data_IF_762825790661
#
_entry.id   IF_762825790661
#
_cell.length_a   1.000
_cell.length_b   1.000
_cell.length_c   1.000
_cell.angle_alpha   90.00
_cell.angle_beta   90.00
_cell.angle_gamma   90.00
#
_symmetry.space_group_name_H-M   'P 1'
#
loop_
_entity.id
_entity.type
_entity.pdbx_description
1 polymer ?
#
# COMPACT_ATOMS: atom_id res chain seq x y z
N UNK A 1 -7.63 36.68 -0.28
CA UNK A 1 -7.00 36.27 0.97
C UNK A 1 -6.55 34.78 1.09
N UNK A 2 -4.94 34.84 1.26
CA UNK A 2 -4.39 33.38 1.19
C UNK A 2 -4.54 32.72 2.53
N UNK A 3 -4.76 31.54 2.76
CA UNK A 3 -5.20 31.14 3.90
C UNK A 3 -4.23 29.50 3.90
N UNK A 4 -3.55 29.59 4.92
CA UNK A 4 -2.63 28.55 5.15
C UNK A 4 -3.24 27.51 6.33
N UNK A 5 -3.71 26.56 6.29
CA UNK A 5 -4.05 24.74 7.29
C UNK A 5 -3.55 23.95 7.18
N UNK A 6 -3.15 23.00 8.06
CA UNK A 6 -2.52 22.18 8.43
C UNK A 6 -3.77 20.83 8.57
N UNK A 7 -4.63 21.03 8.20
CA UNK A 7 -6.16 19.78 8.07
C UNK A 7 -7.18 20.72 7.54
N UNK A 8 -7.61 20.34 5.95
CA UNK A 8 -6.37 20.05 5.01
C UNK A 8 -5.26 20.85 4.88
N UNK A 9 -4.17 19.91 5.01
CA UNK A 9 -3.12 20.72 4.91
C UNK A 9 -2.96 21.54 3.01
N UNK A 10 -2.21 22.72 2.93
CA UNK A 10 -2.68 23.21 1.63
C UNK A 10 -2.78 24.80 2.45
N UNK A 11 -1.92 25.67 1.25
CA UNK A 11 -2.19 27.40 1.51
C UNK A 11 -3.05 27.64 0.43
N UNK A 12 -4.57 28.06 0.29
CA UNK A 12 -5.79 28.02 -0.45
C UNK A 12 -5.45 29.97 -0.65
N UNK A 13 -5.49 30.43 -1.98
CA UNK A 13 -5.82 31.51 -2.23
C UNK A 13 -7.56 31.90 -2.72
N UNK A 14 -8.57 32.49 -1.65
CA UNK A 14 -9.55 32.05 -1.18
C UNK A 14 -10.46 33.79 -2.52
N UNK A 15 -11.31 33.54 -3.19
CA UNK A 15 -12.41 34.94 -3.55
C UNK A 15 -13.18 34.46 -2.90
N UNK A 16 -13.94 35.75 -2.37
CA UNK A 16 -14.93 35.78 -1.39
C UNK A 16 -15.50 37.38 -1.85
N UNK A 17 -17.01 36.91 -2.20
CA UNK A 17 -18.12 38.31 -2.49
C UNK A 17 -18.19 39.22 -1.36
N UNK A 18 -17.52 40.27 -1.96
CA UNK A 18 -17.84 41.33 -0.91
C UNK A 18 -18.79 41.79 -0.34
N UNK A 19 -19.73 41.97 -1.44
CA UNK A 19 -21.33 41.99 -0.80
C UNK A 19 -22.15 41.15 0.21
N UNK A 20 -21.96 39.88 0.32
CA UNK A 20 -22.31 38.91 1.19
C UNK A 20 -21.20 38.16 1.85
N UNK A 21 -19.92 38.01 1.55
CA UNK A 21 -18.88 37.11 2.17
C UNK A 21 -19.17 35.66 1.79
N UNK A 22 -19.74 35.74 0.74
CA UNK A 22 -19.97 34.15 0.53
C UNK A 22 -18.90 33.89 -0.46
N UNK A 23 -18.13 32.57 -0.36
CA UNK A 23 -16.71 31.86 -0.74
C UNK A 23 -17.35 31.82 -2.72
N UNK A 24 -16.46 32.71 -3.77
CA UNK A 24 -17.06 32.52 -4.93
C UNK A 24 -16.23 31.18 -5.31
N UNK A 25 -14.64 31.43 -4.76
CA UNK A 25 -13.61 30.30 -5.19
C UNK A 25 -12.44 30.40 -4.61
N UNK A 26 -12.20 29.13 -4.25
CA UNK A 26 -10.50 28.60 -4.11
C UNK A 26 -9.86 27.98 -4.57
N UNK A 27 -8.86 28.04 -4.33
CA UNK A 27 -7.59 27.69 -4.95
C UNK A 27 -6.27 27.02 -4.14
N UNK A 28 -5.99 26.07 -4.60
CA UNK A 28 -4.54 25.88 -3.76
C UNK A 28 -3.73 26.58 -4.72
N UNK A 29 -2.97 26.76 -4.11
CA UNK A 29 -1.42 27.81 -4.10
C UNK A 29 -0.31 27.19 -3.52
N UNK A 30 -0.61 25.62 -2.82
CA UNK A 30 0.63 25.29 -2.33
C UNK A 30 1.34 24.62 -3.23
N UNK A 31 2.63 25.23 -3.41
CA UNK A 31 3.63 24.87 -4.22
C UNK A 31 3.93 23.60 -3.59
N UNK A 32 4.20 22.39 -4.53
CA UNK A 32 4.25 20.73 -3.92
C UNK A 32 5.84 21.44 -4.57
N UNK A 33 6.31 20.80 -3.72
CA UNK A 33 7.96 20.82 -3.84
C UNK A 33 8.09 19.17 -4.16
N UNK A 34 9.55 19.23 -5.32
CA UNK A 34 9.85 17.77 -5.64
C UNK A 34 11.57 17.86 -4.84
N UNK A 35 11.47 16.30 -4.25
CA UNK A 35 12.90 16.25 -3.64
C UNK A 35 13.50 14.77 -4.12
N UNK A 36 14.35 14.43 -4.31
CA UNK A 36 15.01 13.11 -4.38
C UNK A 36 15.45 12.08 -3.22
N UNK A 37 15.52 11.00 -3.73
CA UNK A 37 15.68 10.12 -2.44
C UNK A 37 16.37 8.74 -2.71
N UNK A 38 16.84 8.00 -1.77
CA UNK A 38 17.17 6.55 -2.01
C UNK A 38 16.32 5.69 -1.97
N UNK A 39 16.05 4.80 -2.66
CA UNK A 39 14.95 4.12 -2.00
C UNK A 39 15.31 2.21 -2.56
N UNK A 40 14.65 1.05 -1.96
CA UNK A 40 14.78 -0.20 -2.41
C UNK A 40 13.55 -0.08 -3.66
N UNK A 41 13.44 -1.17 -4.57
CA UNK A 41 12.30 -1.15 -5.38
C UNK A 41 12.20 -2.19 -6.13
N UNK A 42 11.47 -2.99 -5.30
CA UNK A 42 10.29 -2.44 -4.51
C UNK A 42 11.25 -3.03 -3.26
N UNK A 43 12.05 -4.22 -2.89
CA UNK A 43 12.79 -4.79 -2.32
C UNK A 43 14.06 -5.13 -2.83
N UNK A 44 15.36 -4.76 -1.73
CA UNK A 44 16.40 -5.85 -2.60
C UNK A 44 16.53 -7.06 -2.64
N UNK A 45 15.46 -8.20 -2.43
CA UNK A 45 15.48 -9.70 -2.93
C UNK A 45 15.15 -9.43 -4.25
N UNK A 46 13.83 -8.98 -4.83
CA UNK A 46 13.09 -8.50 -6.11
C UNK A 46 14.13 -8.04 -6.91
N UNK A 47 14.37 -6.84 -6.20
CA UNK A 47 15.39 -6.05 -7.62
C UNK A 47 16.93 -6.63 -7.41
N UNK A 48 17.47 -7.60 -7.06
CA UNK A 48 18.58 -8.32 -7.51
C UNK A 48 18.16 -9.68 -7.84
N UNK A 49 17.08 -9.93 -7.52
CA UNK A 49 16.53 -11.63 -8.58
C UNK A 49 16.99 -13.10 -8.05
N UNK A 50 17.74 -12.71 -6.56
CA UNK A 50 18.28 -13.57 -5.77
C UNK A 50 18.45 -12.98 -4.68
N UNK A 51 18.42 -13.77 -3.32
CA UNK A 51 18.94 -14.04 -1.80
C UNK A 51 20.42 -13.73 -2.03
N UNK A 52 21.41 -14.00 -2.85
CA UNK A 52 22.72 -14.19 -3.03
C UNK A 52 23.33 -12.78 -2.18
N UNK A 53 24.14 -12.97 -0.77
CA UNK A 53 24.94 -11.88 -0.58
C UNK A 53 23.94 -10.92 0.32
N UNK A 54 22.12 -10.63 0.19
CA UNK A 54 21.55 -10.01 1.03
C UNK A 54 21.49 -10.71 2.07
N UNK A 55 21.59 -10.04 3.25
CA UNK A 55 21.84 -10.12 4.60
C UNK A 55 21.22 -8.79 5.41
N UNK A 56 20.35 -9.03 6.41
CA UNK A 56 20.20 -7.70 7.03
C UNK A 56 21.20 -7.49 7.99
N UNK A 57 21.70 -8.28 8.42
CA UNK A 57 22.94 -7.98 9.30
C UNK A 57 23.01 -6.72 10.75
N UNK A 58 21.58 -6.32 10.60
CA UNK A 58 21.30 -5.50 12.02
C UNK A 58 21.60 -3.89 11.04
N UNK A 59 20.67 -4.26 10.08
CA UNK A 59 20.77 -2.74 9.31
C UNK A 59 22.06 -2.24 8.69
N UNK A 60 23.41 -2.89 8.97
CA UNK A 60 24.29 -2.97 8.49
C UNK A 60 24.59 -2.51 6.61
N UNK A 61 24.86 -1.64 5.96
CA UNK A 61 24.99 -1.54 4.35
C UNK A 61 26.22 -2.52 4.44
N UNK A 62 25.73 -3.22 2.87
CA UNK A 62 26.66 -4.16 2.51
C UNK A 62 26.72 -3.48 0.99
N UNK A 63 27.72 -3.94 0.17
CA UNK A 63 28.11 -3.93 -1.40
C UNK A 63 26.89 -4.33 -2.12
N UNK A 64 26.44 -5.48 -1.97
CA UNK A 64 24.90 -6.00 -2.70
C UNK A 64 23.78 -5.40 -1.73
N UNK A 65 23.62 -4.83 -1.09
CA UNK A 65 22.31 -4.07 -0.37
C UNK A 65 21.97 -2.72 -1.21
N UNK A 66 24.14 -2.29 -1.16
CA UNK A 66 23.94 -0.29 -1.73
C UNK A 66 23.45 -0.74 -3.20
N UNK A 67 23.90 -1.53 -3.67
CA UNK A 67 23.68 -1.95 -5.80
C UNK A 67 22.43 -2.16 -5.71
N UNK A 68 21.42 -1.88 -4.22
CA UNK A 68 19.71 -2.07 -4.97
C UNK A 68 19.34 -1.02 -4.79
N UNK A 69 19.79 0.25 -4.26
CA UNK A 69 19.35 1.44 -3.77
C UNK A 69 19.25 2.05 -5.50
N UNK A 70 17.95 2.64 -5.53
CA UNK A 70 17.45 3.33 -6.36
C UNK A 70 17.26 4.61 -6.50
N UNK A 71 17.79 5.76 -6.85
CA UNK A 71 17.54 7.39 -6.95
C UNK A 71 16.33 7.80 -7.53
N UNK A 72 15.21 8.11 -6.95
CA UNK A 72 13.41 8.31 -7.20
C UNK A 72 13.51 9.61 -6.73
N UNK A 73 12.29 10.80 -7.15
CA UNK A 73 11.59 11.77 -7.49
C UNK A 73 11.09 11.85 -6.13
N UNK A 74 11.20 12.46 -4.97
CA UNK A 74 10.01 12.50 -4.22
C UNK A 74 8.96 13.41 -4.48
N UNK A 75 7.69 13.60 -4.89
CA UNK A 75 6.53 14.46 -5.09
C UNK A 75 5.87 15.09 -4.07
N UNK A 76 5.13 15.97 -4.53
CA UNK A 76 4.24 16.51 -3.08
C UNK A 76 4.56 17.41 -1.63
N UNK A 77 5.79 17.41 -1.91
CA UNK A 77 6.40 18.17 -0.54
C UNK A 77 6.46 18.75 -0.40
N UNK A 78 6.42 19.98 1.08
CA UNK A 78 5.73 21.01 1.26
C UNK A 78 6.99 22.29 1.60
N UNK A 79 8.18 21.31 1.36
CA UNK A 79 9.03 22.40 0.84
C UNK A 79 9.77 22.98 2.16
N UNK A 80 9.53 22.17 3.53
CA UNK A 80 9.92 22.27 4.95
C UNK A 80 10.95 21.86 5.33
N UNK A 81 11.29 21.04 4.28
CA UNK A 81 12.45 20.67 4.56
C UNK A 81 11.98 19.15 5.00
N UNK A 82 11.43 18.82 5.48
CA UNK A 82 10.67 17.50 6.03
C UNK A 82 9.99 16.37 5.17
N UNK A 83 9.86 14.97 5.63
CA UNK A 83 9.30 14.52 4.96
C UNK A 83 7.46 14.34 4.73
N UNK A 84 7.23 15.80 4.37
CA UNK A 84 5.79 16.32 4.84
C UNK A 84 5.07 16.32 2.86
N UNK A 85 3.88 15.66 2.91
CA UNK A 85 3.30 16.03 1.65
C UNK A 85 1.84 15.58 2.02
N UNK A 86 1.33 15.68 0.58
CA UNK A 86 0.11 15.85 0.23
C UNK A 86 -0.68 14.60 0.71
N UNK A 87 0.02 13.68 0.62
CA UNK A 87 -0.33 12.08 0.95
C UNK A 87 0.23 11.53 1.95
N UNK A 88 1.58 11.97 2.87
CA UNK A 88 1.86 11.15 3.54
C UNK A 88 2.66 12.19 4.40
N UNK A 89 2.91 12.10 5.55
CA UNK A 89 3.23 13.11 6.56
C UNK A 89 4.29 11.75 7.42
N UNK A 90 5.71 11.70 7.50
CA UNK A 90 6.22 11.14 8.19
C UNK A 90 6.51 11.21 10.16
N UNK A 91 6.56 10.58 10.86
CA UNK A 91 6.11 10.69 12.05
C UNK A 91 7.38 9.90 12.74
N UNK A 92 8.60 9.73 12.78
CA UNK A 92 10.15 8.98 13.01
C UNK A 92 10.81 9.76 14.21
N UNK A 93 11.55 9.11 14.76
CA UNK A 93 12.66 9.27 16.14
C UNK A 93 13.35 10.18 14.88
N UNK A 94 14.35 9.47 13.99
CA UNK A 94 15.02 10.02 12.56
C UNK A 94 14.76 11.53 12.49
N UNK A 95 13.50 11.98 12.49
CA UNK A 95 13.47 13.33 12.09
C UNK A 95 14.12 13.78 10.93
N UNK A 96 13.66 13.03 9.95
CA UNK A 96 14.45 12.96 8.52
C UNK A 96 14.31 14.63 8.13
N UNK A 97 15.38 15.22 7.76
CA UNK A 97 15.23 16.58 7.24
C UNK A 97 16.28 16.83 6.67
N UNK A 98 16.29 17.36 5.20
CA UNK A 98 17.12 18.27 4.06
C UNK A 98 16.32 19.95 3.75
N UNK A 99 17.72 20.06 3.45
CA UNK A 99 17.30 21.97 3.52
C UNK A 99 17.32 21.73 1.99
N UNK A 100 17.90 21.05 1.24
CA UNK A 100 17.96 21.10 -0.37
C UNK A 100 16.78 19.82 -1.09
N UNK A 101 16.02 19.50 -0.27
CA UNK A 101 14.93 18.35 -0.72
C UNK A 101 15.75 17.48 -1.30
N UNK A 102 17.13 17.08 -0.44
CA UNK A 102 17.95 16.03 -1.17
C UNK A 102 18.43 14.55 0.02
N UNK A 103 17.26 13.28 -0.01
CA UNK A 103 17.29 12.50 0.83
C UNK A 103 17.71 11.18 0.80
N UNK A 104 19.06 11.21 0.44
CA UNK A 104 20.03 10.06 -0.26
C UNK A 104 20.63 9.41 1.24
N UNK A 105 19.98 8.38 1.71
CA UNK A 105 20.37 7.75 2.79
C UNK A 105 20.43 6.60 2.40
N UNK A 106 21.33 5.76 3.09
CA UNK A 106 21.29 3.90 3.06
C UNK A 106 20.68 3.22 4.34
N UNK A 107 20.49 2.31 4.03
CA UNK A 107 19.78 1.68 5.49
C UNK A 107 20.25 1.51 6.75
N UNK A 108 21.23 1.51 6.94
CA UNK A 108 22.30 1.84 8.17
C UNK A 108 22.20 3.25 8.43
N UNK A 109 20.89 3.87 8.03
CA UNK A 109 20.58 5.32 8.74
C UNK A 109 19.06 4.82 9.09
N UNK A 110 18.01 5.49 10.19
CA UNK A 110 16.88 5.31 10.31
C UNK A 110 16.11 6.13 8.98
N UNK A 111 17.07 7.05 8.77
CA UNK A 111 16.36 7.97 7.91
C UNK A 111 15.85 7.49 6.75
N UNK A 112 16.16 6.16 6.56
CA UNK A 112 15.91 5.79 5.31
C UNK A 112 14.67 4.86 4.42
N UNK A 113 14.21 4.32 5.93
CA UNK A 113 12.68 3.73 6.21
C UNK A 113 11.44 4.45 5.86
N UNK A 114 12.02 6.31 6.59
CA UNK A 114 11.40 7.23 5.93
C UNK A 114 11.23 7.59 4.27
N UNK A 115 12.07 7.58 3.85
CA UNK A 115 12.41 7.67 2.41
C UNK A 115 11.25 6.75 1.79
N UNK A 116 11.76 5.52 2.23
CA UNK A 116 11.01 4.42 1.88
C UNK A 116 9.43 4.28 1.94
N UNK A 117 8.95 4.80 3.11
CA UNK A 117 7.75 5.12 3.58
C UNK A 117 7.23 6.20 2.87
N UNK A 118 7.42 7.50 2.59
CA UNK A 118 7.36 8.69 2.36
C UNK A 118 7.15 7.78 0.48
N UNK A 119 8.11 7.82 -0.45
CA UNK A 119 8.13 7.04 -1.83
C UNK A 119 6.62 6.20 -2.05
N UNK A 120 7.07 4.85 -1.48
CA UNK A 120 5.77 4.03 -1.59
C UNK A 120 4.70 4.20 -1.50
N UNK A 121 4.27 4.94 -0.57
CA UNK A 121 2.89 5.44 0.02
C UNK A 121 2.03 6.58 -1.12
N UNK A 122 3.21 7.45 -0.90
CA UNK A 122 2.98 8.69 -2.60
C UNK A 122 3.02 8.10 -3.61
N UNK A 123 3.59 7.09 -4.06
CA UNK A 123 3.04 6.53 -5.68
C UNK A 123 1.95 5.37 -5.46
N UNK A 124 1.92 5.05 -4.37
CA UNK A 124 0.60 3.87 -4.47
C UNK A 124 -1.20 4.48 -4.69
N UNK A 125 -0.60 6.17 -3.70
CA UNK A 125 -2.18 7.01 -3.56
C UNK A 125 -1.95 7.65 -5.16
N UNK A 126 -1.08 7.91 -5.83
CA UNK A 126 -1.23 8.50 -7.14
C UNK A 126 -1.63 7.96 -8.15
N UNK A 127 -0.88 6.19 -7.96
CA UNK A 127 -1.57 5.36 -8.70
C UNK A 127 -2.88 4.67 -8.82
N UNK A 128 -3.50 4.69 -7.54
CA UNK A 128 -5.46 5.25 -7.23
C UNK A 128 -5.88 6.12 -7.96
N UNK A 129 -5.39 7.49 -7.44
CA UNK A 129 -5.98 8.33 -8.48
C UNK A 129 -5.69 8.08 -9.73
N UNK A 130 -5.12 8.24 -10.67
CA UNK A 130 -4.09 8.00 -11.63
C UNK A 130 -5.52 7.00 -12.35
N UNK A 131 -6.21 5.75 -11.64
CA UNK A 131 -7.42 5.17 -11.89
C UNK A 131 -8.52 5.62 -11.58
N UNK A 132 -8.64 7.00 -11.35
CA UNK A 132 -9.91 7.55 -11.73
C UNK A 132 -10.73 7.50 -10.02
N UNK A 133 -10.11 7.33 -8.91
CA UNK A 133 -10.59 7.05 -7.86
C UNK A 133 -9.71 8.58 -6.88
N UNK A 134 -10.71 9.76 -7.27
CA UNK A 134 -10.00 10.80 -6.62
C UNK A 134 -10.01 11.37 -5.23
N UNK A 135 -11.33 10.73 -4.63
CA UNK A 135 -11.24 10.64 -2.97
C UNK A 135 -11.27 9.73 -2.50
N UNK A 136 -10.51 8.75 -2.84
CA UNK A 136 -10.44 7.13 -1.43
C UNK A 136 -9.03 7.83 -1.32
N UNK A 137 -9.00 7.95 0.32
CA UNK A 137 -7.93 8.19 1.06
C UNK A 137 -6.81 9.53 0.66
N UNK A 138 -8.00 10.30 -0.04
CA UNK A 138 -7.09 11.68 0.03
C UNK A 138 -6.88 12.40 1.09
N UNK A 139 -5.80 11.88 1.42
CA UNK A 139 -5.49 12.94 2.88
C UNK A 139 -3.92 12.61 2.99
N UNK A 140 -3.20 13.69 3.46
CA UNK A 140 -1.88 13.55 4.30
C UNK A 140 -1.66 11.76 5.22
N UNK A 141 -1.37 10.93 5.06
CA UNK A 141 -1.12 10.03 5.77
C UNK A 141 -0.50 9.81 6.84
N UNK A 142 -0.61 10.06 8.44
CA UNK A 142 0.54 9.68 9.42
C UNK A 142 1.40 8.44 9.23
N UNK A 143 2.38 8.55 9.32
CA UNK A 143 3.07 7.30 9.21
C UNK A 143 4.41 6.87 10.58
N UNK A 144 4.66 6.62 11.27
CA UNK A 144 5.55 6.17 12.54
C UNK A 144 6.03 5.05 12.26
N UNK A 145 7.33 5.27 11.11
CA UNK A 145 8.41 4.89 10.62
C UNK A 145 9.34 4.40 11.80
N UNK A 146 9.71 2.99 12.37
CA UNK A 146 10.37 2.68 13.38
C UNK A 146 9.60 3.18 14.88
N UNK A 147 8.21 2.86 14.88
CA UNK A 147 7.49 3.13 15.50
C UNK A 147 6.93 2.31 16.88
N UNK A 148 7.64 0.37 16.28
CA UNK A 148 7.07 -0.50 17.32
C UNK A 148 9.01 -0.65 17.37
N UNK A 149 9.28 -2.12 18.53
CA UNK A 149 10.27 -3.11 18.13
C UNK A 149 9.46 -4.20 17.39
N UNK A 150 8.24 -4.51 17.51
CA UNK A 150 7.93 -5.63 17.47
C UNK A 150 8.44 -5.85 15.71
N UNK A 151 8.33 -7.02 15.48
CA UNK A 151 8.56 -7.66 14.45
C UNK A 151 7.08 -7.69 13.80
N UNK A 152 6.47 -6.52 13.28
CA UNK A 152 5.00 -6.70 12.97
C UNK A 152 4.95 -5.30 12.49
N UNK A 153 3.93 -4.95 11.51
CA UNK A 153 3.54 -3.59 11.29
C UNK A 153 1.92 -3.41 11.43
N UNK A 154 1.08 -2.21 11.22
CA UNK A 154 -0.36 -2.13 11.05
C UNK A 154 -0.95 -0.43 10.93
N UNK A 155 -1.68 -0.67 10.45
CA UNK A 155 -2.88 0.63 10.07
C UNK A 155 -3.80 0.59 11.86
N UNK A 156 -3.97 1.76 12.07
CA UNK A 156 -4.65 2.18 13.25
C UNK A 156 -5.92 2.75 13.06
N UNK A 157 -7.64 2.15 12.60
CA UNK A 157 -8.37 2.65 12.41
C UNK A 157 -8.51 3.75 13.83
N UNK A 158 -8.36 3.82 14.95
CA UNK A 158 -8.71 5.03 15.32
C UNK A 158 -7.89 6.17 15.60
N UNK A 159 -6.64 6.13 14.81
CA UNK A 159 -5.37 7.08 15.13
C UNK A 159 -5.38 7.59 13.64
N UNK A 160 -6.09 6.94 12.22
CA UNK A 160 -6.05 6.91 11.15
C UNK A 160 -4.14 6.95 10.16
N UNK A 161 -3.37 6.16 11.38
CA UNK A 161 -1.73 6.07 11.06
C UNK A 161 -1.56 4.66 10.78
N UNK A 162 -0.42 4.92 9.58
CA UNK A 162 0.38 3.72 9.76
C UNK A 162 1.71 3.13 10.86
N UNK A 163 2.20 2.20 11.28
CA UNK A 163 3.37 2.13 12.28
C UNK A 163 4.25 0.65 11.51
N UNK A 164 5.17 1.30 11.29
CA UNK A 164 6.41 0.27 11.10
C UNK A 164 6.98 -0.10 12.18
N UNK A 165 7.51 -1.69 12.24
CA UNK A 165 8.25 -2.20 13.25
C UNK A 165 10.04 -2.23 12.63
N UNK A 166 10.80 -2.49 13.73
CA UNK A 166 11.63 -2.84 13.85
C UNK A 166 12.46 -4.15 14.19
N UNK A 167 11.49 -5.17 13.93
CA UNK A 167 12.05 -6.73 14.77
C UNK A 167 12.48 -7.09 13.38
N UNK A 168 13.56 -8.16 13.56
CA UNK A 168 13.55 -8.78 12.02
C UNK A 168 14.38 -8.02 11.46
N UNK A 169 14.06 -7.61 9.95
CA UNK A 169 14.42 -6.75 8.77
C UNK A 169 13.42 -5.45 9.48
N UNK A 170 13.77 -4.51 9.08
CA UNK A 170 12.85 -3.34 9.14
C UNK A 170 11.53 -3.32 8.32
N UNK A 171 10.27 -3.61 8.97
CA UNK A 171 9.47 -3.77 7.89
C UNK A 171 9.54 -2.68 6.65
N UNK A 172 9.64 -1.21 7.15
CA UNK A 172 9.61 -0.52 6.11
C UNK A 172 10.78 -0.23 5.13
N UNK A 173 11.31 -1.05 5.15
CA UNK A 173 12.56 -1.50 4.00
C UNK A 173 12.01 -2.22 2.89
N UNK A 174 10.50 -2.96 3.20
CA UNK A 174 10.38 -3.72 2.10
C UNK A 174 8.87 -2.97 1.59
N UNK A 175 8.61 -2.55 0.40
CA UNK A 175 7.85 -2.10 -0.43
C UNK A 175 6.38 -2.72 -0.41
N UNK A 176 6.43 -4.12 -0.14
CA UNK A 176 5.34 -4.65 -0.05
C UNK A 176 4.40 -4.98 1.39
N UNK A 177 4.90 -4.65 2.04
CA UNK A 177 4.94 -4.63 3.35
C UNK A 177 4.26 -3.37 3.58
N UNK A 178 4.89 -2.13 3.73
CA UNK A 178 4.15 -0.99 3.13
C UNK A 178 3.13 -0.53 2.33
N UNK A 179 3.24 -1.20 1.12
CA UNK A 179 2.10 -1.55 0.28
C UNK A 179 0.59 -2.18 1.45
N UNK A 180 1.00 -3.12 1.89
CA UNK A 180 0.21 -3.97 2.81
C UNK A 180 -0.61 -3.40 3.15
N UNK A 181 0.14 -2.79 4.56
CA UNK A 181 -0.41 -1.71 5.48
C UNK A 181 -1.34 -0.61 4.97
N UNK A 182 -0.97 0.00 3.44
CA UNK A 182 -1.66 1.39 3.15
C UNK A 182 -2.76 0.66 2.54
N UNK A 183 -2.44 -0.33 2.44
CA UNK A 183 -4.43 -1.01 2.03
C UNK A 183 -5.37 -1.49 2.84
N UNK A 184 -5.09 -1.93 4.27
CA UNK A 184 -5.93 -1.25 5.28
C UNK A 184 -6.49 0.37 5.24
N UNK A 185 -5.62 0.99 5.12
CA UNK A 185 -5.96 2.70 5.03
C UNK A 185 -6.99 3.01 4.17
N UNK A 186 -6.86 2.39 2.85
CA UNK A 186 -7.62 2.30 2.07
C UNK A 186 -9.12 1.83 2.23
N UNK A 187 -8.85 0.55 2.82
CA UNK A 187 -10.09 0.09 3.08
C UNK A 187 -10.91 0.52 4.12
N UNK A 188 -10.20 1.19 4.91
CA UNK A 188 -11.21 1.80 6.15
C UNK A 188 -11.10 2.63 5.74
N UNK A 189 -10.89 4.06 4.84
CA UNK A 189 -11.39 4.72 3.88
C UNK A 189 -12.87 4.73 3.23
N UNK A 190 -13.04 3.22 2.93
CA UNK A 190 -14.18 3.38 1.74
C UNK A 190 -14.91 2.43 3.31
N UNK A 191 -14.87 1.68 3.70
CA UNK A 191 -15.72 1.35 4.40
C UNK A 191 -15.22 0.98 6.10
N UNK A 192 -15.75 1.99 6.50
CA UNK A 192 -15.09 2.37 8.25
C UNK A 192 -15.90 1.03 8.66
N UNK A 193 -14.77 0.65 9.66
CA UNK A 193 -14.65 -0.32 10.36
C UNK A 193 -14.95 -1.97 9.88
N UNK A 194 -14.45 -2.18 8.43
CA UNK A 194 -14.43 -3.49 7.86
C UNK A 194 -13.65 -4.43 8.70
N UNK A 195 -13.90 -5.58 8.72
CA UNK A 195 -12.99 -6.56 9.23
C UNK A 195 -13.50 -7.01 10.52
N UNK A 196 -15.19 -6.45 10.91
CA UNK A 196 -15.84 -6.80 12.23
C UNK A 196 -16.49 -8.62 12.16
N UNK A 197 -16.29 -9.31 10.72
CA UNK A 197 -16.26 -10.60 10.66
C UNK A 197 -14.59 -11.40 10.63
N UNK A 198 -14.63 -12.47 10.70
CA UNK A 198 -13.75 -13.23 10.51
C UNK A 198 -13.25 -13.46 9.12
N UNK A 199 -14.07 -13.55 8.23
CA UNK A 199 -14.17 -13.61 6.35
C UNK A 199 -13.85 -12.46 6.41
N UNK A 200 -14.27 -11.22 6.77
CA UNK A 200 -14.15 -9.46 6.39
C UNK A 200 -12.23 -9.18 6.75
N UNK A 201 -12.14 -9.45 8.20
CA UNK A 201 -10.54 -9.85 8.38
C UNK A 201 -9.92 -10.53 7.58
N UNK A 202 -10.45 -11.31 7.17
CA UNK A 202 -9.20 -12.14 5.68
C UNK A 202 -9.37 -11.46 4.02
N UNK A 203 -10.57 -10.78 4.06
CA UNK A 203 -10.46 -9.91 3.26
C UNK A 203 -9.49 -8.88 3.06
N UNK A 204 -9.63 -8.21 4.17
CA UNK A 204 -8.39 -7.33 4.82
C UNK A 204 -7.30 -7.26 4.28
N UNK A 205 -6.87 -8.39 4.53
CA UNK A 205 -5.45 -9.27 4.74
C UNK A 205 -4.90 -9.09 3.54
N UNK A 206 -5.55 -10.18 2.69
CA UNK A 206 -6.05 -10.54 1.19
C UNK A 206 -5.65 -9.47 0.44
N UNK A 207 -6.64 -8.00 0.46
CA UNK A 207 -6.32 -6.68 0.13
C UNK A 207 -5.20 -5.91 0.36
N UNK A 208 -4.55 -5.93 1.12
CA UNK A 208 -3.16 -5.77 1.47
C UNK A 208 -2.20 -6.69 1.12
N UNK A 209 -1.94 -7.70 0.93
CA UNK A 209 -1.50 -8.68 0.20
C UNK A 209 -1.54 -8.56 -1.74
N UNK A 210 -2.66 -8.27 -2.01
CA UNK A 210 -3.03 -8.58 -3.50
C UNK A 210 -2.69 -6.80 -4.08
N UNK A 211 -2.52 -5.78 -3.14
CA UNK A 211 -1.64 -4.58 -3.60
C UNK A 211 -0.13 -4.57 -3.38
N UNK A 212 0.34 -5.14 -2.06
CA UNK A 212 1.41 -5.36 -2.07
C UNK A 212 2.04 -6.09 -3.61
N UNK A 213 1.65 -7.21 -3.25
CA UNK A 213 2.12 -8.54 -4.63
C UNK A 213 2.10 -7.87 -6.16
N UNK A 214 0.90 -7.26 -6.67
CA UNK A 214 0.70 -6.14 -7.67
C UNK A 214 1.71 -5.31 -7.81
N UNK A 215 2.15 -4.41 -6.59
CA UNK A 215 2.93 -3.26 -6.61
C UNK A 215 4.30 -3.77 -7.38
N UNK A 216 4.81 -5.08 -5.82
CA UNK A 216 6.04 -5.62 -6.51
C UNK A 216 6.22 -5.50 -8.05
N UNK A 217 5.69 -6.26 -8.06
CA UNK A 217 5.03 -7.15 -9.75
C UNK A 217 5.45 -5.86 -10.88
N UNK A 218 4.73 -4.57 -10.92
CA UNK A 218 4.76 -3.74 -11.66
C UNK A 218 6.10 -2.95 -11.52
N UNK A 219 6.82 -2.72 -10.49
CA UNK A 219 8.00 -2.29 -10.42
C UNK A 219 9.08 -2.96 -10.81
N UNK A 220 9.07 -4.37 -10.31
CA UNK A 220 10.14 -5.62 -11.02
C UNK A 220 10.41 -5.59 -12.05
N UNK A 221 11.75 -5.68 -12.53
CA UNK A 221 12.45 -5.97 -14.01
C UNK A 221 13.11 -7.51 -13.86
N UNK A 222 13.22 -8.03 -12.82
CA UNK A 222 13.62 -9.79 -12.56
C UNK A 222 12.85 -10.23 -12.88
N UNK A 223 11.10 -10.13 -12.19
CA UNK A 223 10.28 -10.62 -12.36
C UNK A 223 10.61 -12.10 -11.08
N UNK A 224 11.35 -11.96 -10.12
CA UNK A 224 11.78 -12.98 -8.76
C UNK A 224 10.85 -12.12 -7.99
N UNK A 225 10.24 -13.48 -7.31
CA UNK A 225 9.10 -13.07 -5.96
C UNK A 225 7.94 -12.95 -6.43
N UNK A 226 7.36 -13.59 -7.47
CA UNK A 226 6.05 -13.46 -8.55
C UNK A 226 5.19 -13.95 -7.30
N UNK A 227 3.67 -13.20 -7.44
CA UNK A 227 2.75 -13.79 -6.47
C UNK A 227 3.32 -13.68 -4.57
N UNK A 228 4.48 -13.41 -4.54
CA UNK A 228 4.85 -13.15 -3.06
C UNK A 228 4.25 -12.02 -3.09
N UNK A 229 4.68 -11.94 -1.37
CA UNK A 229 4.90 -10.72 -0.11
C UNK A 229 5.71 -10.79 1.05
N UNK A 230 6.69 -9.66 0.81
CA UNK A 230 7.37 -9.42 1.57
C UNK A 230 8.77 -10.24 1.81
N UNK A 231 9.33 -10.00 0.54
CA UNK A 231 10.54 -10.94 0.32
C UNK A 231 11.68 -10.85 0.85
N UNK A 232 11.90 -9.81 1.55
CA UNK A 232 12.96 -8.77 2.21
C UNK A 232 13.09 -9.13 3.58
N UNK A 233 11.88 -8.95 3.90
CA UNK A 233 11.51 -8.78 5.59
C UNK A 233 11.25 -10.45 6.20
N UNK A 234 10.91 -11.98 5.03
CA UNK A 234 10.57 -13.10 5.59
C UNK A 234 12.27 -13.61 5.86
N UNK A 235 13.26 -12.48 4.84
CA UNK A 235 14.57 -12.91 5.32
C UNK A 235 15.33 -13.41 6.97
N UNK A 236 14.11 -12.13 7.81
CA UNK A 236 14.51 -12.81 8.96
C UNK A 236 13.98 -14.48 9.46
N UNK A 237 13.14 -14.78 9.31
CA UNK A 237 12.74 -16.36 9.58
C UNK A 237 12.17 -17.44 8.54
N UNK A 238 12.72 -17.03 7.29
CA UNK A 238 12.52 -18.02 5.99
C UNK A 238 14.26 -18.29 5.57
N UNK A 239 14.54 -19.42 5.13
CA UNK A 239 15.27 -19.56 4.29
C UNK A 239 14.69 -20.29 2.91
N UNK A 240 13.80 -20.42 2.39
CA UNK A 240 12.76 -20.31 1.07
C UNK A 240 13.19 -19.44 0.01
N UNK A 241 12.89 -20.03 -0.97
CA UNK A 241 14.22 -19.25 -2.23
C UNK A 241 12.69 -19.20 -3.28
N UNK A 242 12.19 -18.25 -3.60
CA UNK A 242 12.20 -17.23 -2.82
C UNK A 242 11.46 -17.13 -1.44
N UNK A 243 12.23 -16.65 -0.55
CA UNK A 243 11.67 -15.78 1.03
C UNK A 243 10.06 -15.25 0.00
N UNK A 244 9.24 -15.52 1.26
CA UNK A 244 8.00 -14.79 1.01
C UNK A 244 7.04 -14.73 2.23
N UNK A 245 6.75 -13.97 3.02
CA UNK A 245 5.71 -14.08 3.89
C UNK A 245 4.51 -14.47 3.75
N UNK A 246 3.71 -14.15 2.89
CA UNK A 246 2.69 -15.17 2.27
C UNK A 246 2.89 -15.21 0.72
N UNK A 247 1.82 -16.35 0.34
CA UNK A 247 1.47 -16.39 -1.10
C UNK A 247 0.45 -16.13 -1.94
N UNK A 248 0.39 -15.83 -3.26
CA UNK A 248 -0.90 -15.59 -3.78
C UNK A 248 -1.31 -16.60 -4.94
N UNK A 249 -0.71 -17.88 -4.65
CA UNK A 249 -0.81 -18.88 -5.70
C UNK A 249 -0.84 -20.45 -5.06
N UNK A 250 -1.39 -20.20 -3.27
CA UNK A 250 -1.24 -21.46 -2.57
C UNK A 250 -2.34 -22.39 -3.02
N UNK A 251 -3.14 -21.96 -3.87
CA UNK A 251 -4.27 -22.84 -4.13
C UNK A 251 -5.39 -23.48 -3.09
N UNK A 252 -5.01 -22.40 -1.74
CA UNK A 252 -6.44 -22.41 -0.96
C UNK A 252 -7.86 -22.44 -1.48
N UNK A 253 -8.39 -23.12 -0.85
CA UNK A 253 -10.21 -23.24 -0.94
C UNK A 253 -11.04 -22.99 0.17
N UNK A 254 -12.17 -22.14 0.39
CA UNK A 254 -12.57 -21.88 1.26
C UNK A 254 -14.09 -22.75 1.00
N UNK A 255 -14.53 -23.46 2.17
CA UNK A 255 -13.93 -23.22 3.65
C UNK A 255 -13.01 -24.45 3.58
N UNK A 256 -12.99 -24.98 2.94
CA UNK A 256 -11.41 -26.09 3.19
C UNK A 256 -10.49 -25.98 4.53
N UNK A 257 -9.78 -24.85 3.47
CA UNK A 257 -8.30 -24.70 3.72
C UNK A 257 -8.93 -23.44 4.88
N UNK A 258 -9.80 -22.94 6.28
CA UNK A 258 -9.91 -22.36 6.89
C UNK A 258 -9.42 -22.48 8.10
N UNK A 259 -8.21 -21.72 8.32
CA UNK A 259 -7.77 -22.04 9.69
C UNK A 259 -8.45 -20.95 10.87
N UNK A 260 -9.12 -20.36 10.50
CA UNK A 260 -9.78 -18.78 11.47
C UNK A 260 -8.58 -17.99 12.18
N UNK A 261 -7.19 -18.13 11.40
CA UNK A 261 -6.44 -17.26 11.07
C UNK A 261 -6.33 -16.46 9.95
N UNK A 262 -6.64 -14.65 10.41
CA UNK A 262 -7.25 -13.66 9.41
C UNK A 262 -6.17 -13.28 7.56
N UNK A 263 -4.47 -13.67 8.54
CA UNK A 263 -3.49 -13.77 7.24
C UNK A 263 -3.61 -15.16 6.28
N UNK A 264 -3.75 -16.00 6.76
CA UNK A 264 -4.01 -17.26 6.75
C UNK A 264 -4.95 -17.69 5.50
N UNK A 265 -5.86 -17.33 5.84
CA UNK A 265 -7.40 -17.43 5.43
C UNK A 265 -7.51 -15.81 4.19
N UNK A 266 -6.69 -14.88 4.54
CA UNK A 266 -6.72 -13.88 3.56
C UNK A 266 -5.76 -14.48 2.03
N UNK A 267 -5.06 -15.58 2.34
CA UNK A 267 -4.74 -15.91 1.25
C UNK A 267 -5.02 -16.03 0.41
N UNK A 268 -6.59 -16.86 0.62
CA UNK A 268 -7.90 -17.34 -0.08
C UNK A 268 -8.42 -16.29 -1.41
N UNK A 269 -8.56 -15.53 -0.30
CA UNK A 269 -8.79 -14.17 -0.98
C UNK A 269 -7.65 -12.96 -2.00
N UNK A 270 -6.61 -12.69 -1.02
CA UNK A 270 -5.30 -12.77 -2.16
C UNK A 270 -5.10 -13.20 -3.50
N UNK A 271 -5.45 -14.13 -3.65
CA UNK A 271 -5.38 -15.15 -4.51
C UNK A 271 -6.30 -14.90 -5.71
N UNK A 272 -7.14 -14.73 -5.60
CA UNK A 272 -8.69 -14.39 -6.31
C UNK A 272 -8.34 -13.48 -6.77
N UNK A 273 -8.05 -12.33 -6.01
CA UNK A 273 -8.07 -11.18 -6.69
C UNK A 273 -6.75 -10.87 -8.00
N UNK A 274 -5.47 -11.85 -7.18
CA UNK A 274 -4.26 -11.64 -8.11
C UNK A 274 -4.44 -12.40 -9.43
N UNK A 275 -5.04 -13.58 -9.20
CA UNK A 275 -5.81 -14.04 -10.71
C UNK A 275 -6.60 -12.93 -11.18
N UNK A 276 -7.11 -12.53 -11.27
CA UNK A 276 -7.86 -11.49 -11.76
C UNK A 276 -6.91 -10.32 -12.08
N UNK A 277 -6.27 -9.92 -11.58
CA UNK A 277 -4.86 -9.23 -12.55
C UNK A 277 -4.07 -9.78 -13.25
N UNK A 278 -3.77 -10.97 -13.45
CA UNK A 278 -3.54 -12.10 -14.36
C UNK A 278 -4.22 -11.94 -15.63
N UNK A 279 -5.16 -11.79 -15.51
CA UNK A 279 -6.51 -12.30 -16.84
C UNK A 279 -6.67 -10.91 -17.31
N UNK A 280 -6.62 -9.77 -16.05
CA UNK A 280 -7.55 -8.48 -16.95
C UNK A 280 -6.54 -7.88 -17.08
N UNK A 281 -5.46 -7.87 -16.37
CA UNK A 281 -4.38 -6.64 -16.47
C UNK A 281 -4.57 -6.13 -14.80
N UNK A 282 -3.33 -5.78 -14.22
CA UNK A 282 -3.48 -4.52 -12.82
C UNK A 282 -4.31 -4.10 -12.91
N UNK A 283 -4.40 -2.60 -13.18
CA UNK A 283 -5.42 -1.75 -13.36
C UNK A 283 -7.09 -1.71 -13.74
N UNK A 284 -7.16 -2.91 -14.74
CA UNK A 284 -8.57 -3.32 -14.58
C UNK A 284 -9.02 -4.50 -13.08
N UNK A 285 -8.50 -4.93 -12.93
CA UNK A 285 -8.48 -5.42 -11.79
C UNK A 285 -8.67 -4.77 -10.51
N UNK A 286 -7.28 -3.89 -10.17
CA UNK A 286 -7.42 -2.89 -8.99
C UNK A 286 -8.56 -1.89 -9.08
N UNK A 287 -8.94 -1.44 -10.55
CA UNK A 287 -10.08 -0.53 -10.66
C UNK A 287 -11.80 -1.39 -10.29
N UNK A 288 -11.92 -2.83 -10.77
CA UNK A 288 -13.09 -3.56 -9.78
C UNK A 288 -13.29 -3.52 -8.35
N UNK A 289 -11.98 -3.78 -7.67
CA UNK A 289 -11.34 -4.38 -6.30
C UNK A 289 -11.89 -3.13 -5.62
N UNK A 290 -11.41 -1.87 -6.30
CA UNK A 290 -11.56 -0.67 -5.10
C UNK A 290 -13.21 0.16 -5.37
N UNK A 291 -14.23 -0.15 -6.84
CA UNK A 291 -15.09 -0.13 -6.57
C UNK A 291 -15.88 -1.13 -5.90
N UNK A 292 -15.68 -2.25 -6.00
CA UNK A 292 -16.41 -3.24 -5.00
C UNK A 292 -16.88 -3.32 -3.67
N UNK A 293 -15.85 -2.01 -3.30
CA UNK A 293 -15.67 -2.09 -1.44
C UNK A 293 -16.72 -0.76 -1.23
N UNK A 294 -17.06 -0.43 -2.24
CA UNK A 294 -18.10 0.52 -1.27
C UNK A 294 -19.93 0.10 -1.46
N UNK A 295 -19.82 -1.06 -1.69
CA UNK A 295 -20.95 -2.19 -2.07
C UNK A 295 -20.72 -3.55 -0.59
N UNK A 296 -19.76 -3.48 0.25
CA UNK A 296 -19.57 -3.94 1.71
C UNK A 296 -19.89 -3.25 2.46
N UNK A 297 -19.85 -4.09 4.08
CA UNK A 297 -20.06 -3.51 5.04
C UNK A 297 -19.30 -3.98 6.15
N UNK A 298 -19.28 -3.13 6.98
CA UNK A 298 -18.12 -3.66 8.50
C UNK A 298 -18.18 -5.28 8.75
N UNK A 299 -19.40 -5.76 8.21
CA UNK A 299 -19.09 -7.80 8.62
C UNK A 299 -19.57 -8.60 7.40
N UNK A 300 -19.03 -7.73 5.73
CA UNK A 300 -19.15 -8.32 5.05
C UNK A 300 -18.28 -9.63 5.01
N UNK A 301 -19.02 -10.72 4.26
CA UNK A 301 -18.17 -12.22 4.33
C UNK A 301 -17.73 -12.24 2.97
N UNK A 302 -16.56 -13.16 2.50
CA UNK A 302 -16.41 -13.81 1.35
C UNK A 302 -17.56 -13.73 0.04
N UNK A 303 -18.50 -14.07 0.25
CA UNK A 303 -19.95 -14.21 -0.96
C UNK A 303 -19.99 -12.65 -1.03
N UNK A 304 -20.32 -12.00 -0.06
CA UNK A 304 -20.80 -10.62 -0.17
C UNK A 304 -19.43 -10.07 -1.01
N UNK A 305 -17.71 -10.23 -0.60
CA UNK A 305 -17.16 -9.06 -1.35
C UNK A 305 -16.88 -10.01 -2.56
N UNK A 306 -17.56 -11.32 -2.86
CA UNK A 306 -16.82 -11.90 -4.13
C UNK A 306 -18.49 -11.50 -5.38
N UNK A 307 -19.46 -11.19 -4.86
CA UNK A 307 -20.75 -10.64 -5.62
C UNK A 307 -20.59 -9.34 -5.90
N UNK A 308 -20.07 -8.21 -4.80
CA UNK A 308 -19.70 -7.19 -5.20
C UNK A 308 -18.62 -6.84 -5.54
N UNK A 309 -17.72 -7.67 -6.12
CA UNK A 309 -16.54 -7.36 -7.14
C UNK A 309 -17.30 -7.63 -8.78
N UNK A 310 -18.17 -8.45 -8.62
CA UNK A 310 -19.06 -8.65 -10.24
C UNK A 310 -19.88 -7.30 -10.37
N UNK A 311 -20.78 -7.16 -9.34
CA UNK A 311 -21.24 -5.63 -9.52
C UNK A 311 -20.50 -4.70 -9.79
N UNK A 312 -19.43 -4.43 -9.71
CA UNK A 312 -18.29 -3.52 -9.69
C UNK A 312 -17.86 -3.38 -11.16
N UNK A 313 -17.79 -4.86 -11.93
CA UNK A 313 -17.32 -4.80 -12.93
C UNK A 313 -18.87 -4.92 -13.86
N UNK A 314 -19.78 -4.93 -13.78
CA UNK A 314 -21.05 -4.63 -14.57
C UNK A 314 -21.18 -3.01 -14.46
N UNK A 315 -21.05 -2.43 -13.40
CA UNK A 315 -20.67 -0.81 -13.04
C UNK A 315 -19.74 -0.18 -14.13
N UNK A 316 -18.53 -0.94 -14.40
CA UNK A 316 -17.61 -0.20 -14.60
C UNK A 316 -17.11 -0.27 -16.11
N UNK A 317 -17.70 -1.12 -16.29
CA UNK A 317 -17.24 -2.35 -17.66
C UNK A 317 -18.40 -3.19 -18.56
N UNK A 318 -19.55 -3.31 -18.04
CA UNK A 318 -21.17 -3.91 -18.29
C UNK A 318 -20.75 -5.22 -18.10
N UNK A 319 -20.12 -5.68 -17.50
CA UNK A 319 -20.16 -7.27 -17.42
C UNK A 319 -18.96 -7.71 -18.29
N UNK A 320 -18.72 -6.85 -19.02
CA UNK A 320 -17.19 -7.79 -19.82
C UNK A 320 -16.45 -8.89 -19.08
N UNK A 321 -15.98 -8.62 -18.05
CA UNK A 321 -15.10 -10.30 -17.24
C UNK A 321 -16.12 -10.94 -16.16
N UNK A 322 -17.39 -10.81 -16.08
CA UNK A 322 -18.20 -11.54 -15.58
C UNK A 322 -17.77 -12.65 -14.99
N UNK A 323 -18.11 -13.82 -16.82
CA UNK A 323 -17.57 -15.27 -16.70
C UNK A 323 -16.42 -15.92 -15.83
N UNK A 324 -15.18 -14.40 -16.09
CA UNK A 324 -13.90 -15.09 -15.81
C UNK A 324 -13.94 -14.89 -14.23
N UNK A 325 -14.46 -13.61 -13.59
CA UNK A 325 -14.98 -13.65 -12.19
C UNK A 325 -15.51 -14.55 -11.93
N UNK A 326 -16.53 -15.63 -11.95
CA UNK A 326 -17.48 -16.44 -11.72
C UNK A 326 -16.46 -17.40 -11.58
N UNK A 327 -15.25 -17.69 -13.00
CA UNK A 327 -14.57 -19.01 -12.60
C UNK A 327 -13.49 -18.95 -11.37
N UNK A 328 -12.90 -17.33 -11.23
CA UNK A 328 -11.96 -17.42 -10.19
C UNK A 328 -12.43 -17.89 -8.88
N UNK A 329 -13.04 -16.87 -8.29
CA UNK A 329 -14.01 -17.13 -7.50
C UNK A 329 -15.03 -18.40 -6.80
N UNK A 330 -15.21 -19.03 -8.13
CA UNK A 330 -15.63 -20.40 -7.85
C UNK A 330 -14.35 -21.60 -7.61
N UNK A 331 -13.02 -21.52 -8.21
CA UNK A 331 -12.11 -22.25 -7.85
C UNK A 331 -11.49 -21.96 -6.71
N UNK A 332 -12.31 -21.19 -6.00
CA UNK A 332 -11.59 -20.31 -4.68
C UNK A 332 -13.04 -21.42 -3.95
N UNK A 333 -13.69 -21.81 -4.49
CA UNK A 333 -14.56 -22.17 -3.69
C UNK A 333 -15.99 -20.81 -3.07
N UNK A 334 -15.83 -19.88 -3.90
CA UNK A 334 -16.71 -18.75 -3.44
C UNK A 334 -17.65 -18.11 -4.50
N UNK A 335 -18.99 -18.47 -4.15
CA UNK A 335 -20.06 -18.06 -4.93
C UNK A 335 -20.10 -16.51 -5.26
N UNK A 336 -20.06 -15.98 -6.42
CA UNK A 336 -20.44 -14.56 -6.63
C UNK A 336 -22.34 -14.47 -6.95
N UNK A 337 -22.68 -15.71 -6.65
CA UNK A 337 -24.30 -14.90 -6.68
C UNK A 337 -25.12 -15.25 -5.29
#
# INVERSE_FOLDING_TARGET
>A
MVVHSNNPFGAWETFIDAENGKLIKKVDINRKAEGTGKVFLPNPVVSSGSLAGLKDNNDADSTALTNQLKTVTLKGLDGTGFLIGEYVTISSKAKTKSTNLQFNYTRANDSFEDVMSYYHIDTLQRYIQGLGFQNINKRSIKVNVNGTTDDNSFYSPSTKALTFGTGGVDDAEDAGIIAHEYGHSIQDNQVPGFGSSPEGGAMGEGFGDFLGATYEDAVSTTGYGKACIGEWDATAYSSSDPTCLRRLDTNKVYPKDITNEVHNDGEIWAQGQYEMAQSFGRDVATKIILQSHWSLTPNAKFRDGAKAIKQADALLYGGQHATEIDRIWAARGISTN
#
